data_IF_741210978600
#
_entry.id   IF_741210978600
#
_cell.length_a   1.000
_cell.length_b   1.000
_cell.length_c   1.000
_cell.angle_alpha   90.00
_cell.angle_beta   90.00
_cell.angle_gamma   90.00
#
_symmetry.space_group_name_H-M   'P 1'
#
loop_
_entity.id
_entity.type
_entity.pdbx_description
1 polymer ?
#
# COMPACT_ATOMS: atom_id res chain seq x y z
N UNK A 1 -32.19 7.87 -18.25
CA UNK A 1 -32.05 8.02 -17.14
C UNK A 1 -31.81 6.58 -17.06
N UNK A 2 -32.05 5.36 -17.26
CA UNK A 2 -31.18 4.22 -17.02
C UNK A 2 -30.19 4.00 -17.51
N UNK A 3 -29.92 4.62 -18.27
CA UNK A 3 -28.12 4.09 -18.94
C UNK A 3 -26.92 4.93 -18.04
N UNK A 4 -28.04 6.63 -17.36
CA UNK A 4 -26.85 7.18 -16.47
C UNK A 4 -26.62 6.58 -14.87
N UNK A 5 -27.92 5.37 -14.43
CA UNK A 5 -27.67 4.99 -12.93
C UNK A 5 -26.95 3.69 -13.00
N UNK A 6 -26.62 3.11 -15.05
CA UNK A 6 -25.81 1.72 -14.87
C UNK A 6 -24.71 2.28 -14.72
N UNK A 7 -24.20 3.43 -15.59
CA UNK A 7 -22.73 3.99 -15.49
C UNK A 7 -22.19 4.34 -14.17
N UNK A 8 -23.37 5.14 -13.74
CA UNK A 8 -22.96 5.39 -12.31
C UNK A 8 -22.58 4.00 -11.23
N UNK A 9 -23.77 3.16 -11.18
CA UNK A 9 -23.24 1.86 -10.57
C UNK A 9 -22.07 1.17 -10.50
N UNK A 10 -21.75 1.09 -12.54
CA UNK A 10 -20.51 0.74 -12.57
C UNK A 10 -18.88 1.44 -12.06
N UNK A 11 -19.11 3.03 -12.08
CA UNK A 11 -18.16 3.79 -11.22
C UNK A 11 -17.90 3.46 -10.00
N UNK A 12 -18.78 2.97 -9.16
CA UNK A 12 -19.14 2.72 -7.71
C UNK A 12 -18.36 1.57 -7.71
N UNK A 13 -18.83 0.89 -8.22
CA UNK A 13 -18.19 -0.81 -8.75
C UNK A 13 -16.82 -0.65 -8.24
N UNK A 14 -16.01 0.16 -9.20
CA UNK A 14 -15.21 0.44 -10.19
C UNK A 14 -14.12 1.33 -8.49
N UNK A 15 -14.87 2.36 -7.99
CA UNK A 15 -13.76 2.77 -6.73
C UNK A 15 -13.72 1.87 -5.97
N UNK A 16 -14.74 0.97 -5.27
CA UNK A 16 -14.93 -0.02 -4.53
C UNK A 16 -13.54 -1.20 -4.50
N UNK A 17 -13.14 -1.43 -5.86
CA UNK A 17 -12.36 -2.30 -6.33
C UNK A 17 -11.00 -1.49 -5.89
N UNK A 18 -10.83 -0.74 -6.52
CA UNK A 18 -9.43 -0.08 -6.79
C UNK A 18 -9.26 0.54 -4.48
N UNK A 19 -10.28 1.08 -4.16
CA UNK A 19 -9.93 1.14 -2.86
C UNK A 19 -9.25 -0.43 -1.98
N UNK A 20 -10.03 -1.37 -2.05
CA UNK A 20 -9.50 -2.88 -1.61
C UNK A 20 -8.15 -2.88 -2.13
N UNK A 21 -7.51 -2.88 -3.42
CA UNK A 21 -6.60 -3.00 -4.11
C UNK A 21 -5.38 -1.98 -3.49
N UNK A 22 -6.26 -0.69 -2.95
CA UNK A 22 -4.88 0.20 -2.82
C UNK A 22 -4.76 -0.06 -0.71
N UNK A 23 -5.61 -0.62 -0.20
CA UNK A 23 -5.77 -1.49 1.17
C UNK A 23 -4.35 -2.49 0.81
N UNK A 24 -4.85 -3.17 0.34
CA UNK A 24 -3.80 -4.65 -0.10
C UNK A 24 -2.58 -3.68 0.31
N UNK A 25 -2.07 -2.84 -1.05
CA UNK A 25 -0.70 -2.89 -1.10
C UNK A 25 -0.40 -2.09 0.23
N UNK A 26 -0.56 -1.34 0.56
CA UNK A 26 -0.46 -0.44 2.06
C UNK A 26 -0.22 -1.70 3.21
N UNK A 27 -1.05 -2.81 2.93
CA UNK A 27 -0.78 -3.56 4.36
C UNK A 27 0.34 -4.63 3.76
N UNK A 28 0.87 -4.54 2.72
CA UNK A 28 1.75 -5.39 2.01
C UNK A 28 3.03 -4.84 1.30
N UNK A 29 3.09 -3.30 1.65
CA UNK A 29 4.23 -2.38 2.12
C UNK A 29 5.01 -3.08 2.71
N UNK A 30 6.15 -3.32 2.45
CA UNK A 30 7.35 -3.87 3.23
C UNK A 30 8.37 -2.12 3.20
N UNK A 31 8.26 -2.09 4.25
CA UNK A 31 9.11 -0.55 4.25
C UNK A 31 10.41 -0.71 4.26
N UNK A 32 10.66 -0.50 3.03
CA UNK A 32 12.43 -0.47 2.41
C UNK A 32 12.72 0.65 3.22
N UNK A 33 13.35 0.33 3.84
CA UNK A 33 14.85 1.09 4.74
C UNK A 33 15.78 2.00 3.82
N UNK A 34 15.57 2.98 3.26
CA UNK A 34 16.43 3.58 2.48
C UNK A 34 17.97 3.79 2.90
N UNK A 35 18.05 4.61 3.54
CA UNK A 35 19.17 5.23 4.38
C UNK A 35 19.55 4.08 5.53
N UNK A 36 19.66 2.76 5.38
CA UNK A 36 20.24 2.26 6.85
C UNK A 36 21.91 2.40 6.80
N UNK A 37 22.55 3.15 8.01
CA UNK A 37 23.84 2.78 8.38
C UNK A 37 24.09 2.06 8.67
N UNK A 38 24.63 0.63 8.30
CA UNK A 38 24.69 -0.87 8.68
C UNK A 38 26.17 -0.80 9.39
N UNK A 39 26.74 -0.06 9.48
CA UNK A 39 28.04 0.23 9.78
C UNK A 39 28.24 0.73 11.52
N UNK A 40 27.00 1.37 11.47
CA UNK A 40 26.58 1.35 13.16
C UNK A 40 25.54 0.64 13.61
N UNK A 41 24.78 -0.10 13.11
CA UNK A 41 23.68 -1.36 13.44
C UNK A 41 24.93 -2.29 13.60
N UNK A 42 26.08 -2.71 12.61
CA UNK A 42 26.60 -3.75 13.25
C UNK A 42 27.26 -3.46 14.50
N UNK A 43 28.02 -2.36 14.52
CA UNK A 43 28.60 -1.79 16.14
C UNK A 43 27.84 -1.69 17.09
N UNK A 44 26.66 -1.54 17.31
CA UNK A 44 25.77 -2.01 18.65
C UNK A 44 25.78 -3.59 18.84
N UNK A 45 25.73 -4.26 17.59
CA UNK A 45 25.39 -5.92 17.72
C UNK A 45 26.87 -6.74 17.74
N UNK A 46 27.70 -6.18 18.32
CA UNK A 46 29.23 -6.79 18.27
C UNK A 46 29.81 -6.69 20.01
N UNK A 47 28.96 -5.69 20.78
CA UNK A 47 29.41 -5.04 21.89
C UNK A 47 28.91 -6.48 22.64
N UNK A 48 27.29 -7.25 22.64
CA UNK A 48 26.46 -8.11 23.21
C UNK A 48 27.39 -9.31 23.27
#
# INVERSE_FOLDING_TARGET
>A
MAVTTLKRKLRRKRQAQNARVLKIKQLNAKPVIKNVDVAAIKKEFSDK
#
